data_IF_835346589924
#
_entry.id   IF_835346589924
#
_cell.length_a   1.000
_cell.length_b   1.000
_cell.length_c   1.000
_cell.angle_alpha   90.00
_cell.angle_beta   90.00
_cell.angle_gamma   90.00
#
_symmetry.space_group_name_H-M   'P 1'
#
loop_
_entity.id
_entity.type
_entity.pdbx_description
1 polymer ?
#
# COMPACT_ATOMS: atom_id res chain seq x y z
N UNK A 1 22.24 -6.01 -22.78
CA UNK A 1 22.27 -4.12 -21.86
C UNK A 1 20.56 -4.31 -21.32
N UNK A 2 20.81 -4.58 -20.04
CA UNK A 2 19.74 -4.37 -18.88
C UNK A 2 19.04 -2.81 -19.26
N UNK A 3 17.59 -2.90 -19.82
CA UNK A 3 17.06 -1.44 -19.37
C UNK A 3 16.60 -1.19 -18.37
N UNK A 4 17.85 -0.47 -17.92
CA UNK A 4 17.37 -0.04 -16.65
C UNK A 4 16.56 1.49 -17.11
N UNK A 5 15.27 1.65 -17.13
CA UNK A 5 14.41 2.66 -16.93
C UNK A 5 14.49 3.20 -15.72
N UNK A 6 15.86 4.88 -16.04
CA UNK A 6 15.74 5.66 -14.90
C UNK A 6 14.35 5.81 -14.00
N UNK A 7 14.98 6.06 -12.63
CA UNK A 7 13.65 6.05 -11.77
C UNK A 7 12.60 7.42 -11.66
N UNK A 8 13.61 8.73 -11.95
CA UNK A 8 12.66 9.55 -12.59
C UNK A 8 11.64 9.09 -13.65
N UNK A 9 12.33 8.85 -14.78
CA UNK A 9 11.10 8.16 -15.84
C UNK A 9 10.61 7.07 -15.31
N UNK A 10 11.18 6.30 -14.32
CA UNK A 10 9.48 5.67 -14.29
C UNK A 10 8.01 6.11 -13.26
N UNK A 11 8.94 7.25 -12.09
CA UNK A 11 7.97 7.99 -11.88
C UNK A 11 6.93 8.41 -12.88
N UNK A 12 7.66 9.02 -13.24
CA UNK A 12 6.71 10.08 -14.52
C UNK A 12 5.60 9.02 -15.36
N UNK A 13 6.15 7.93 -15.73
CA UNK A 13 5.03 6.69 -16.20
C UNK A 13 3.96 6.60 -14.67
N UNK A 14 4.22 6.14 -14.07
CA UNK A 14 3.31 6.34 -12.79
C UNK A 14 2.31 7.62 -12.92
N UNK A 15 2.55 8.47 -13.23
CA UNK A 15 1.71 9.88 -13.27
C UNK A 15 0.77 9.70 -14.23
N UNK A 16 1.51 9.27 -15.89
CA UNK A 16 0.33 9.07 -16.90
C UNK A 16 -0.22 7.79 -16.71
N UNK A 17 -0.20 6.99 -16.16
CA UNK A 17 -1.25 5.94 -16.04
C UNK A 17 -2.15 6.30 -15.23
N UNK A 18 -1.76 7.17 -14.11
CA UNK A 18 -2.71 7.28 -13.26
C UNK A 18 -3.82 8.69 -14.06
N UNK A 19 -3.28 8.79 -14.92
CA UNK A 19 -4.62 9.79 -15.74
C UNK A 19 -5.52 8.86 -16.62
N UNK A 20 -5.35 7.65 -16.82
CA UNK A 20 -5.86 6.82 -17.92
C UNK A 20 -6.16 5.51 -16.64
N UNK A 21 -5.53 4.70 -15.80
CA UNK A 21 -6.18 3.66 -15.04
C UNK A 21 -7.52 3.46 -14.86
N UNK A 22 -8.63 4.17 -14.13
CA UNK A 22 -9.84 4.44 -13.87
C UNK A 22 -10.88 3.68 -15.18
N UNK A 23 -10.13 3.94 -16.33
CA UNK A 23 -11.14 3.42 -17.72
C UNK A 23 -10.93 2.02 -18.36
N UNK A 24 -10.30 1.36 -16.99
CA UNK A 24 -10.12 -0.15 -17.53
C UNK A 24 -10.20 -1.20 -16.35
N UNK A 25 -10.15 -0.50 -14.95
CA UNK A 25 -10.52 -0.48 -13.47
C UNK A 25 -11.78 -0.86 -13.50
N UNK A 26 -12.11 -2.00 -12.79
CA UNK A 26 -13.38 -1.56 -11.48
C UNK A 26 -13.03 -1.02 -10.38
N UNK A 27 -14.22 0.07 -9.68
CA UNK A 27 -13.42 0.44 -8.34
C UNK A 27 -12.52 0.00 -7.68
N UNK A 28 -13.24 -1.10 -7.20
CA UNK A 28 -12.44 -1.95 -6.16
C UNK A 28 -10.78 -2.35 -6.52
N UNK A 29 -10.66 -2.88 -8.04
CA UNK A 29 -9.51 -2.72 -8.60
C UNK A 29 -8.45 -1.72 -8.78
N UNK A 30 -8.79 -0.80 -9.40
CA UNK A 30 -8.20 0.88 -8.95
C UNK A 30 -7.72 1.43 -7.74
N UNK A 31 -8.74 1.17 -6.65
CA UNK A 31 -8.72 1.06 -5.48
C UNK A 31 -7.18 0.51 -4.88
N UNK A 32 -7.06 -0.80 -5.34
CA UNK A 32 -6.16 -1.20 -5.26
C UNK A 32 -4.74 -1.38 -6.04
N UNK A 33 -4.78 -0.80 -6.73
CA UNK A 33 -3.90 -0.17 -7.67
C UNK A 33 -3.30 0.58 -7.61
N UNK A 34 -3.94 1.83 -6.61
CA UNK A 34 -3.59 3.19 -6.10
C UNK A 34 -2.18 3.01 -4.89
N UNK A 35 -2.89 1.61 -4.19
CA UNK A 35 -1.93 1.02 -3.20
C UNK A 35 -0.30 0.68 -3.65
N UNK A 36 -0.51 -0.42 -4.53
CA UNK A 36 0.66 -0.45 -5.30
C UNK A 36 1.50 0.38 -6.19
N UNK A 37 0.79 1.52 -6.37
CA UNK A 37 1.59 2.08 -6.94
C UNK A 37 2.24 3.13 -6.22
N UNK A 38 1.63 3.53 -4.97
CA UNK A 38 2.11 4.44 -3.79
C UNK A 38 3.20 3.65 -3.51
N UNK A 39 3.29 2.06 -3.25
CA UNK A 39 4.65 1.26 -2.38
C UNK A 39 5.37 1.09 -3.61
N UNK A 40 5.26 1.00 -4.67
CA UNK A 40 6.39 1.60 -6.04
C UNK A 40 6.59 2.91 -6.06
N UNK A 41 5.67 3.81 -5.94
CA UNK A 41 6.25 4.98 -5.64
C UNK A 41 7.29 5.65 -4.45
N UNK A 42 7.36 4.73 -3.45
CA UNK A 42 7.95 4.98 -2.43
C UNK A 42 9.50 4.25 -2.27
N UNK A 43 9.53 3.25 -3.70
CA UNK A 43 10.60 3.04 -4.21
C UNK A 43 11.67 3.53 -4.42
N UNK A 44 10.58 4.04 -5.70
CA UNK A 44 11.30 5.36 -6.46
C UNK A 44 11.83 6.54 -5.78
N UNK A 45 11.16 6.88 -4.69
CA UNK A 45 11.13 8.06 -3.98
C UNK A 45 12.93 7.55 -3.28
N UNK A 46 13.09 6.56 -2.84
CA UNK A 46 14.02 6.36 -2.12
C UNK A 46 15.28 6.02 -3.15
N UNK A 47 15.24 5.79 -4.44
CA UNK A 47 16.48 5.63 -5.37
C UNK A 47 16.56 7.18 -6.04
N UNK A 48 15.57 8.37 -6.29
CA UNK A 48 15.76 9.02 -6.06
C UNK A 48 16.40 10.65 -5.31
N UNK A 49 15.92 10.50 -4.50
CA UNK A 49 16.46 11.37 -3.24
C UNK A 49 15.37 12.60 -2.92
N UNK A 50 14.33 12.60 -1.50
CA UNK A 50 13.28 13.88 -2.09
C UNK A 50 12.33 13.59 -2.73
N UNK A 51 11.60 12.37 -3.29
CA UNK A 51 10.79 12.67 -4.14
C UNK A 51 9.46 12.08 -3.70
N UNK A 52 9.45 12.19 -2.07
CA UNK A 52 7.87 11.28 -1.57
C UNK A 52 6.73 12.60 -1.57
N UNK A 53 7.06 13.76 -1.87
CA UNK A 53 5.69 14.72 -1.71
C UNK A 53 5.68 14.66 -3.01
N UNK A 54 5.72 14.31 -4.13
CA UNK A 54 5.55 14.39 -5.29
C UNK A 54 4.92 13.12 -5.72
N UNK A 55 5.16 11.91 -4.91
CA UNK A 55 4.87 10.71 -4.94
C UNK A 55 3.60 10.69 -4.37
N UNK A 56 3.10 11.23 -3.49
CA UNK A 56 2.09 11.92 -2.04
C UNK A 56 0.84 12.22 -2.94
N UNK A 57 1.46 13.61 -4.05
CA UNK A 57 0.35 14.48 -4.25
C UNK A 57 0.22 13.11 -6.21
N UNK A 58 0.69 12.76 -6.42
CA UNK A 58 0.40 11.77 -7.89
C UNK A 58 -0.33 10.49 -7.47
N UNK A 59 -0.32 10.10 -6.21
CA UNK A 59 -1.36 8.84 -5.94
C UNK A 59 -2.57 9.80 -4.91
N UNK A 60 -2.20 10.84 -4.68
CA UNK A 60 -3.76 11.68 -4.12
C UNK A 60 -4.63 11.98 -4.94
N UNK A 61 -4.08 12.54 -5.77
CA UNK A 61 -5.09 12.83 -7.53
C UNK A 61 -5.58 11.52 -8.00
N UNK A 62 -4.32 10.53 -8.05
CA UNK A 62 -5.47 9.16 -8.03
C UNK A 62 -6.37 8.60 -7.92
N UNK A 63 -6.27 8.69 -6.16
CA UNK A 63 -8.24 8.43 -5.63
C UNK A 63 -8.59 9.85 -6.13
N UNK A 64 -8.88 10.87 -6.19
CA UNK A 64 -9.55 12.07 -6.26
C UNK A 64 -10.47 11.54 -8.05
N UNK A 65 -9.67 10.78 -8.71
CA UNK A 65 -9.81 11.03 -10.27
C UNK A 65 -10.72 9.35 -10.39
N UNK A 66 -10.31 8.45 -9.24
CA UNK A 66 -10.99 7.43 -9.55
C UNK A 66 -12.18 7.57 -8.86
N UNK A 67 -12.31 8.28 -7.91
CA UNK A 67 -13.94 8.35 -7.07
C UNK A 67 -14.54 9.51 -7.66
N UNK A 68 -14.25 10.41 -9.05
CA UNK A 68 -15.27 11.32 -9.73
C UNK A 68 -15.41 10.14 -10.98
N UNK A 69 -14.51 9.33 -11.14
CA UNK A 69 -15.51 8.68 -12.83
C UNK A 69 -16.15 7.19 -12.09
N UNK A 70 -16.44 6.79 -11.01
CA UNK A 70 -17.07 6.04 -10.12
C UNK A 70 -18.07 7.17 -9.27
N UNK A 71 -18.32 8.04 -9.51
CA UNK A 71 -19.37 8.81 -8.58
C UNK A 71 -19.23 8.01 -7.04
N UNK A 72 -18.18 7.70 -6.61
CA UNK A 72 -18.13 6.76 -5.67
C UNK A 72 -16.88 7.77 -4.70
N UNK A 73 -16.76 8.01 -3.66
CA UNK A 73 -15.37 8.67 -2.35
C UNK A 73 -14.84 7.47 -2.57
N UNK A 74 -13.24 7.55 -2.89
CA UNK A 74 -12.43 6.59 -3.57
C UNK A 74 -11.37 7.55 -1.98
N UNK A 75 -11.51 6.84 -0.73
CA UNK A 75 -10.55 7.31 0.34
C UNK A 75 -8.82 6.84 0.23
N UNK A 76 -8.24 8.03 0.54
CA UNK A 76 -6.81 7.48 0.33
C UNK A 76 -6.08 7.07 1.98
N UNK A 77 -6.02 5.55 2.26
CA UNK A 77 -5.84 5.59 3.85
C UNK A 77 -4.81 6.20 4.64
N UNK A 78 -3.87 6.78 3.53
CA UNK A 78 -2.43 7.23 3.88
C UNK A 78 -3.04 9.14 4.55
N UNK A 79 -3.98 9.42 3.95
CA UNK A 79 -4.48 11.13 4.90
C UNK A 79 -4.91 10.82 5.73
N UNK A 80 -5.24 9.51 6.74
CA UNK A 80 -5.27 8.77 8.09
C UNK A 80 -4.92 7.81 8.23
N UNK A 81 -3.46 7.71 8.22
CA UNK A 81 -3.35 5.98 8.91
C UNK A 81 -3.31 5.48 9.97
N UNK A 82 -4.36 6.21 10.98
CA UNK A 82 -4.99 5.30 12.19
C UNK A 82 -6.31 5.06 11.61
N UNK A 83 -7.11 5.45 10.74
CA UNK A 83 -8.45 4.98 10.79
C UNK A 83 -8.23 3.64 9.19
N UNK A 84 -7.08 4.25 8.46
CA UNK A 84 -6.81 3.86 7.06
C UNK A 84 -6.79 2.29 7.46
N UNK A 85 -6.19 1.85 8.49
CA UNK A 85 -5.54 0.64 8.95
C UNK A 85 -7.19 -0.27 9.06
N UNK A 86 -8.17 0.45 10.35
CA UNK A 86 -9.14 0.16 10.21
C UNK A 86 -10.10 -0.18 9.02
N UNK A 87 -10.38 0.66 8.16
CA UNK A 87 -10.83 0.39 7.10
C UNK A 87 -10.49 -0.31 6.16
N UNK A 88 -8.92 -0.49 6.00
CA UNK A 88 -8.33 -1.45 4.97
C UNK A 88 -8.97 -3.12 5.69
N UNK A 89 -8.44 -3.40 6.99
CA UNK A 89 -9.20 -4.59 7.35
C UNK A 89 -10.42 -5.07 7.44
N UNK A 90 -11.20 -3.87 7.21
CA UNK A 90 -12.49 -4.43 7.14
C UNK A 90 -13.17 -4.53 5.70
N UNK A 91 -12.58 -3.88 4.91
CA UNK A 91 -12.81 -3.67 3.09
C UNK A 91 -12.40 -5.31 3.02
N UNK A 92 -11.31 -5.80 3.34
CA UNK A 92 -10.37 -7.09 3.37
C UNK A 92 -11.15 -8.61 3.44
N UNK A 93 -11.74 -7.76 5.02
CA UNK A 93 -12.67 -8.96 5.95
C UNK A 93 -14.10 -9.38 4.90
N UNK A 94 -14.78 -7.79 4.29
CA UNK A 94 -16.00 -8.10 3.68
C UNK A 94 -15.67 -8.88 2.68
N UNK A 95 -14.64 -8.81 1.59
CA UNK A 95 -14.61 -9.90 0.83
C UNK A 95 -14.77 -11.41 1.12
N UNK A 96 -14.69 -11.90 2.20
CA UNK A 96 -15.12 -12.83 2.52
C UNK A 96 -16.99 -13.16 2.53
N UNK A 97 -17.20 -12.05 2.85
CA UNK A 97 -18.91 -12.11 2.79
C UNK A 97 -19.88 -11.12 1.10
N UNK A 98 -19.08 -10.67 0.41
CA UNK A 98 -19.07 -10.20 -0.59
C UNK A 98 -19.69 -11.20 -1.84
N UNK A 99 -20.30 -11.00 -2.34
CA UNK A 99 -20.30 -12.00 -3.68
C UNK A 99 -19.16 -11.38 -5.19
N UNK A 100 -17.83 -11.82 -4.96
CA UNK A 100 -17.35 -11.05 -5.77
C UNK A 100 -16.42 -12.25 -6.40
N UNK A 101 -16.21 -11.73 -7.90
CA UNK A 101 -15.64 -12.59 -9.16
C UNK A 101 -14.41 -13.34 -8.85
N UNK A 102 -14.64 -14.70 -8.95
CA UNK A 102 -13.46 -15.57 -8.74
C UNK A 102 -11.91 -14.69 -9.39
N UNK A 103 -11.98 -14.40 -10.72
CA UNK A 103 -10.90 -13.29 -11.17
C UNK A 103 -10.21 -12.73 -10.16
N UNK A 104 -11.10 -11.76 -9.74
CA UNK A 104 -10.86 -10.60 -8.76
C UNK A 104 -10.10 -11.10 -7.33
N UNK A 105 -10.21 -11.90 -6.70
CA UNK A 105 -10.14 -12.94 -5.50
C UNK A 105 -8.90 -13.87 -5.90
N UNK A 106 -8.73 -13.82 -6.98
CA UNK A 106 -6.91 -14.72 -7.38
C UNK A 106 -6.32 -13.63 -7.21
N UNK A 107 -7.16 -12.07 -7.90
CA UNK A 107 -5.86 -11.27 -8.00
C UNK A 107 -5.60 -10.50 -6.48
N UNK A 108 -6.75 -10.49 -5.66
CA UNK A 108 -6.38 -10.43 -4.18
C UNK A 108 -5.32 -10.91 -3.48
N UNK A 109 -5.61 -12.61 -3.63
CA UNK A 109 -4.62 -13.77 -2.89
C UNK A 109 -3.44 -13.62 -3.39
N UNK A 110 -3.09 -12.92 -4.69
CA UNK A 110 -1.93 -13.00 -5.70
C UNK A 110 -0.88 -11.81 -5.03
N UNK A 111 -1.68 -10.58 -5.01
CA UNK A 111 -1.49 -9.41 -4.64
C UNK A 111 -1.13 -9.25 -2.72
N UNK A 112 -1.19 -10.23 -2.22
CA UNK A 112 -1.47 -10.24 -0.66
C UNK A 112 -0.25 -9.64 -0.40
N UNK A 113 0.91 -10.59 -0.30
CA UNK A 113 2.14 -10.35 0.10
C UNK A 113 2.75 -9.16 -0.52
N UNK A 114 2.49 -8.52 -1.89
CA UNK A 114 3.08 -7.39 -2.21
C UNK A 114 2.30 -5.92 -2.01
N UNK A 115 1.22 -5.99 -1.72
CA UNK A 115 0.33 -4.75 -1.83
C UNK A 115 -0.36 -4.41 -0.03
N UNK A 116 -1.04 -5.51 0.14
CA UNK A 116 -1.85 -5.61 1.59
C UNK A 116 -1.10 -5.59 3.15
N UNK A 117 -0.03 -6.38 2.94
CA UNK A 117 1.26 -6.79 3.99
C UNK A 117 1.77 -5.08 4.17
N UNK A 118 2.53 -4.83 3.23
CA UNK A 118 3.41 -3.79 3.05
C UNK A 118 2.73 -2.27 2.82
N UNK A 119 0.98 -2.33 2.97
CA UNK A 119 0.63 -1.21 2.75
C UNK A 119 -0.19 -1.28 4.63
N UNK A 120 -0.61 -2.33 4.79
CA UNK A 120 -1.05 -2.41 6.66
C UNK A 120 0.54 -1.65 7.62
N UNK A 121 1.22 -2.64 7.48
CA UNK A 121 2.86 -2.38 7.77
C UNK A 121 3.09 -0.60 7.82
N UNK A 122 3.07 -0.04 7.00
CA UNK A 122 3.16 1.42 6.58
C UNK A 122 2.38 2.26 7.74
N UNK A 123 1.06 2.18 7.47
CA UNK A 123 -0.15 2.23 7.63
C UNK A 123 0.18 2.41 9.30
N UNK A 124 0.84 1.27 10.53
CA UNK A 124 1.09 1.07 11.71
C UNK A 124 1.81 1.29 12.01
N UNK A 125 3.18 1.94 11.19
CA UNK A 125 4.24 2.76 11.40
C UNK A 125 3.81 4.29 11.30
N UNK A 126 3.30 4.78 10.19
CA UNK A 126 3.15 6.05 10.28
C UNK A 126 1.92 6.52 11.46
N UNK A 127 0.85 5.60 11.96
CA UNK A 127 -0.07 6.06 12.60
C UNK A 127 0.86 6.78 14.04
N UNK A 128 -0.02 7.95 14.53
CA UNK A 128 1.10 8.46 15.87
C UNK A 128 -0.21 7.87 16.99
N UNK A 129 -0.91 7.51 16.67
CA UNK A 129 -1.99 7.43 18.06
C UNK A 129 -1.76 6.50 18.98
N UNK A 130 -1.86 7.12 20.27
CA UNK A 130 -1.41 5.77 21.38
C UNK A 130 -2.31 5.05 21.43
N UNK A 131 -3.83 4.85 20.62
CA UNK A 131 -4.60 3.70 20.48
C UNK A 131 -4.58 2.73 19.44
N UNK A 132 -3.58 3.17 19.05
CA UNK A 132 -3.56 2.18 17.69
C UNK A 132 -3.36 0.69 17.47
N UNK A 133 -3.66 0.09 16.68
CA UNK A 133 -2.99 -1.35 16.57
C UNK A 133 -1.33 -1.61 16.30
N UNK A 134 -1.01 -2.53 17.69
CA UNK A 134 0.12 -2.66 17.36
C UNK A 134 0.39 -3.46 16.01
N UNK A 135 2.16 -3.21 15.54
CA UNK A 135 2.25 -4.12 14.28
C UNK A 135 1.66 -6.07 14.15
N UNK A 136 1.89 -6.41 15.89
CA UNK A 136 1.87 -7.62 15.89
C UNK A 136 0.45 -7.86 16.21
N UNK A 137 -0.81 -7.09 16.51
CA UNK A 137 -2.20 -7.53 16.41
C UNK A 137 -2.88 -6.87 14.58
N UNK A 138 -2.14 -6.44 13.97
CA UNK A 138 -2.21 -6.55 12.62
C UNK A 138 -2.09 -7.48 12.02
N UNK A 139 -1.10 -8.10 12.35
CA UNK A 139 -0.30 -9.71 11.49
C UNK A 139 -1.64 -10.90 12.04
N UNK A 140 -1.98 -10.44 13.23
CA UNK A 140 -2.62 -11.68 13.78
C UNK A 140 -3.87 -11.73 12.89
N UNK A 141 -5.01 -10.20 12.58
CA UNK A 141 -5.53 -10.51 11.72
C UNK A 141 -5.32 -10.40 10.37
N UNK A 142 -4.17 -10.09 9.43
CA UNK A 142 -4.00 -10.63 8.17
C UNK A 142 -3.85 -11.96 8.26
N UNK A 143 -3.17 -12.72 9.23
CA UNK A 143 -2.92 -14.37 9.14
C UNK A 143 -4.59 -14.61 8.81
N UNK A 144 -5.43 -14.42 9.74
CA UNK A 144 -6.58 -14.60 9.68
C UNK A 144 -7.68 -14.50 8.98
N UNK A 145 -7.43 -14.12 7.80
CA UNK A 145 -7.95 -12.98 6.70
C UNK A 145 -6.84 -13.97 5.34
N UNK A 146 -5.98 -14.13 5.51
CA UNK A 146 -5.05 -15.10 4.64
C UNK A 146 -5.59 -16.45 4.80
N UNK A 147 -6.00 -17.03 5.58
CA UNK A 147 -6.76 -18.33 5.65
C UNK A 147 -7.98 -18.59 5.30
N UNK A 148 -9.07 -17.17 5.56
CA UNK A 148 -10.16 -17.48 5.30
C UNK A 148 -9.77 -17.10 3.51
N UNK A 149 -9.07 -16.33 3.11
CA UNK A 149 -9.21 -16.15 1.55
C UNK A 149 -8.74 -16.75 0.99
N UNK A 150 -7.75 -18.25 1.51
CA UNK A 150 -6.76 -19.19 0.82
C UNK A 150 -5.84 -18.60 0.24
N UNK A 151 -5.24 -17.52 1.05
CA UNK A 151 -4.25 -17.46 0.38
C UNK A 151 -2.72 -17.93 0.41
N UNK A 152 -2.14 -18.40 -0.93
CA UNK A 152 -1.28 -19.48 -0.79
C UNK A 152 0.30 -18.68 -0.57
N UNK A 153 0.29 -18.51 0.53
CA UNK A 153 1.99 -17.27 0.82
C UNK A 153 1.94 -17.49 2.35
N UNK A 154 3.28 -18.26 3.04
CA UNK A 154 3.50 -18.67 3.85
C UNK A 154 4.39 -16.74 4.47
N UNK A 155 3.71 -16.76 6.04
CA UNK A 155 4.30 -15.61 6.68
C UNK A 155 5.34 -15.29 6.51
N UNK A 156 6.48 -16.23 6.50
CA UNK A 156 7.87 -15.66 6.86
C UNK A 156 8.39 -15.08 5.57
N UNK A 157 7.88 -15.40 4.29
CA UNK A 157 7.78 -14.68 3.02
C UNK A 157 7.55 -13.23 2.86
N UNK A 158 6.58 -13.35 3.48
CA UNK A 158 5.64 -11.82 3.65
C UNK A 158 6.98 -11.34 4.79
N UNK A 159 7.43 -11.59 5.72
CA UNK A 159 8.06 -10.42 6.85
C UNK A 159 9.45 -10.45 6.26
N UNK A 160 9.93 -11.62 5.14
CA UNK A 160 11.51 -11.41 4.65
C UNK A 160 10.94 -10.19 3.27
N UNK A 161 9.80 -10.35 3.10
CA UNK A 161 9.77 -9.19 1.36
C UNK A 161 9.67 -8.00 2.52
N UNK A 162 8.95 -7.37 3.46
CA UNK A 162 8.75 -6.38 4.58
C UNK A 162 10.24 -5.96 5.07
N UNK A 163 10.68 -6.89 5.68
CA UNK A 163 12.03 -6.39 5.76
C UNK A 163 13.41 -5.56 5.02
N UNK A 164 13.23 -6.38 3.39
CA UNK A 164 13.67 -5.61 2.75
C UNK A 164 13.32 -4.27 2.09
N UNK A 165 11.82 -3.94 2.33
CA UNK A 165 11.10 -2.91 1.43
C UNK A 165 11.17 -1.93 2.77
N UNK A 166 11.06 -1.97 4.07
CA UNK A 166 11.35 -1.32 5.11
C UNK A 166 12.81 -0.78 4.93
N UNK A 167 14.13 -1.53 5.19
CA UNK A 167 15.37 -0.89 4.66
C UNK A 167 15.54 -0.32 3.54
N UNK A 168 14.87 -0.23 2.32
CA UNK A 168 14.43 0.51 1.01
C UNK A 168 14.27 2.20 1.24
N UNK A 169 12.98 2.35 1.92
CA UNK A 169 11.98 3.00 2.53
C UNK A 169 11.99 3.84 3.56
N UNK A 170 12.43 3.54 4.48
CA UNK A 170 12.83 3.88 5.56
C UNK A 170 13.20 5.42 6.05
N UNK A 171 14.26 5.53 5.26
CA UNK A 171 14.65 6.78 5.16
C UNK A 171 13.88 7.85 4.63
N UNK A 172 13.30 7.59 3.69
CA UNK A 172 11.83 8.37 3.19
C UNK A 172 11.05 8.72 3.45
N UNK A 173 10.65 8.07 4.22
CA UNK A 173 9.37 8.03 5.25
C UNK A 173 9.11 8.28 6.12
N UNK A 174 10.75 8.21 6.99
CA UNK A 174 11.12 9.04 8.20
C UNK A 174 10.56 8.02 9.62
N UNK A 175 10.24 6.48 8.46
CA UNK A 175 9.85 5.37 9.70
C UNK A 175 11.09 4.88 10.51
N UNK A 176 11.00 4.69 11.85
CA UNK A 176 12.11 4.20 12.60
C UNK A 176 13.10 5.10 12.86
N UNK A 177 13.06 6.78 12.87
CA UNK A 177 13.66 7.86 13.69
C UNK A 177 13.37 7.92 14.87
N UNK A 178 12.80 7.14 15.95
CA UNK A 178 12.42 7.07 17.16
C UNK A 178 12.84 6.13 18.40
N UNK A 179 13.85 6.31 18.50
CA UNK A 179 14.65 6.27 19.72
C UNK A 179 16.43 6.23 19.71
N UNK A 180 16.79 7.64 20.50
CA UNK A 180 18.21 7.74 21.04
C UNK A 180 19.24 7.93 20.04
N UNK A 181 19.41 9.47 19.73
CA UNK A 181 20.98 9.78 19.75
C UNK A 181 20.74 10.85 20.68
N UNK A 182 20.65 10.81 22.44
CA UNK A 182 21.15 10.86 23.34
C UNK A 182 22.46 10.40 23.72
N UNK A 183 23.45 11.20 24.17
CA UNK A 183 24.67 10.66 24.48
C UNK A 183 25.42 10.52 23.05
N UNK A 184 26.61 11.44 22.97
CA UNK A 184 27.57 12.45 23.78
C UNK A 184 27.87 13.68 23.57
#
# INVERSE_FOLDING_TARGET
>A
MAVTFDPETRLSHIADYLGRFQLNLTFEEGWIQLLRLRLTGYKLAADIGDAKARVDEIIKKGYETLGEHWEREAKDPYDDPCMGQYDLLAELRSYMYRDVSQPFMAFIRSEFRKIFVPTMRLLTELCRSENKYSWDQVKVQLQEIMAELEVDVEWEVCDAYMERYLEKVSGVLEIGAGEGTGEV
#
